data_IF_307976209078
#
_entry.id   IF_307976209078
#
_cell.length_a   1.000
_cell.length_b   1.000
_cell.length_c   1.000
_cell.angle_alpha   90.00
_cell.angle_beta   90.00
_cell.angle_gamma   90.00
#
_symmetry.space_group_name_H-M   'P 1'
#
loop_
_entity.id
_entity.type
_entity.pdbx_description
1 polymer ?
#
# COMPACT_ATOMS: atom_id res chain seq x y z
N UNK A 1 5.70 -4.56 -37.52
CA UNK A 1 4.37 -5.05 -36.46
C UNK A 1 4.68 -5.81 -34.75
N UNK A 2 5.87 -6.29 -34.68
CA UNK A 2 6.28 -6.55 -33.66
C UNK A 2 7.17 -5.56 -32.77
N UNK A 3 7.54 -4.72 -33.59
CA UNK A 3 8.38 -2.93 -32.79
C UNK A 3 7.48 -2.67 -32.12
N UNK A 4 6.07 -2.20 -32.70
CA UNK A 4 5.00 -1.36 -31.87
C UNK A 4 4.36 -1.95 -30.92
N UNK A 5 4.20 -3.75 -31.08
CA UNK A 5 3.91 -4.10 -29.58
C UNK A 5 4.59 -3.99 -28.41
N UNK A 6 5.80 -4.16 -28.75
CA UNK A 6 6.94 -4.03 -27.81
C UNK A 6 6.77 -2.52 -27.34
N UNK A 7 6.68 -1.39 -28.02
CA UNK A 7 6.45 -0.59 -27.83
C UNK A 7 5.45 0.19 -26.83
N UNK A 8 4.30 -0.38 -27.19
CA UNK A 8 3.10 -0.64 -26.07
C UNK A 8 3.37 -1.01 -24.78
N UNK A 9 3.85 -2.25 -25.13
CA UNK A 9 4.13 -2.84 -23.84
C UNK A 9 5.04 -2.46 -22.92
N UNK A 10 6.23 -1.92 -23.28
CA UNK A 10 7.08 -0.93 -22.29
C UNK A 10 6.20 0.49 -21.79
N UNK A 11 5.35 1.25 -22.55
CA UNK A 11 4.48 2.14 -22.38
C UNK A 11 3.96 1.85 -20.95
N UNK A 12 3.13 0.64 -21.60
CA UNK A 12 1.97 -0.02 -20.56
C UNK A 12 2.72 -0.29 -18.96
N UNK A 13 3.86 -1.10 -19.12
CA UNK A 13 5.01 -1.19 -18.01
C UNK A 13 5.19 0.06 -16.62
N UNK A 14 5.82 1.30 -17.97
CA UNK A 14 5.83 2.34 -17.22
C UNK A 14 4.83 3.13 -16.63
N UNK A 15 3.74 3.17 -17.32
CA UNK A 15 2.76 3.64 -16.91
C UNK A 15 2.41 3.29 -15.19
N UNK A 16 1.73 1.71 -15.39
CA UNK A 16 1.79 1.05 -14.31
C UNK A 16 3.00 1.17 -13.07
N UNK A 17 4.27 1.15 -13.55
CA UNK A 17 4.89 1.79 -12.14
C UNK A 17 4.64 3.01 -11.86
N UNK A 18 4.38 4.04 -12.96
CA UNK A 18 4.22 5.54 -12.55
C UNK A 18 3.11 5.63 -11.35
N UNK A 19 1.80 4.93 -11.81
CA UNK A 19 0.84 5.01 -10.91
C UNK A 19 0.87 4.27 -9.79
N UNK A 20 1.88 2.99 -9.76
CA UNK A 20 2.25 2.43 -8.31
C UNK A 20 3.03 3.53 -7.41
N UNK A 21 4.14 4.15 -8.00
CA UNK A 21 4.83 5.36 -7.12
C UNK A 21 3.75 6.30 -6.60
N UNK A 22 2.60 6.12 -6.70
CA UNK A 22 1.73 7.71 -7.08
C UNK A 22 1.08 7.03 -5.47
N UNK A 23 0.15 5.98 -6.07
CA UNK A 23 -0.28 5.11 -5.11
C UNK A 23 0.84 4.70 -3.49
N UNK A 24 2.08 4.53 -3.51
CA UNK A 24 2.87 4.98 -2.33
C UNK A 24 3.01 5.80 -1.69
N UNK A 25 3.18 6.99 -2.57
CA UNK A 25 3.37 8.68 -1.87
C UNK A 25 1.83 8.98 -1.21
N UNK A 26 1.12 8.61 -1.80
CA UNK A 26 -0.76 8.50 -1.46
C UNK A 26 -0.36 8.22 0.32
N UNK A 27 -0.04 6.79 0.33
CA UNK A 27 -0.08 6.06 1.51
C UNK A 27 0.57 6.28 2.56
N UNK A 28 2.04 6.66 1.97
CA UNK A 28 2.91 7.56 2.96
C UNK A 28 2.36 9.28 3.55
N UNK A 29 1.59 9.69 2.48
CA UNK A 29 1.17 11.34 2.79
C UNK A 29 -0.34 10.61 4.05
N UNK A 30 -0.76 9.72 3.55
CA UNK A 30 -2.02 9.65 4.53
C UNK A 30 -1.80 9.07 5.84
N UNK A 31 -0.85 7.97 5.93
CA UNK A 31 -0.29 7.41 7.38
C UNK A 31 0.72 8.57 8.05
N UNK A 32 1.41 9.58 7.26
CA UNK A 32 1.76 10.75 7.84
C UNK A 32 0.73 12.09 8.44
N UNK A 33 -0.43 12.48 7.60
CA UNK A 33 -1.47 12.72 8.10
C UNK A 33 -1.87 12.29 9.65
N UNK A 34 -2.02 10.97 9.26
CA UNK A 34 -2.70 10.15 10.47
C UNK A 34 -2.02 10.25 11.60
N UNK A 35 -1.23 10.45 11.73
CA UNK A 35 0.29 10.48 12.52
C UNK A 35 -0.13 11.78 13.05
N UNK A 36 0.45 12.79 12.36
CA UNK A 36 -0.08 14.51 12.86
C UNK A 36 -0.47 14.85 13.83
N UNK A 37 -2.19 14.16 13.36
CA UNK A 37 -3.61 14.57 13.58
C UNK A 37 -3.77 13.83 15.36
N UNK A 38 -2.78 12.38 15.39
CA UNK A 38 -2.80 11.88 16.76
C UNK A 38 -1.36 12.15 17.38
N UNK A 39 -0.47 12.67 17.54
CA UNK A 39 0.60 13.24 17.81
C UNK A 39 0.27 13.51 19.63
N UNK A 40 -0.47 14.24 19.52
CA UNK A 40 -1.31 14.13 21.33
C UNK A 40 -1.35 12.83 21.91
N UNK A 41 -2.11 11.90 21.43
CA UNK A 41 -2.10 10.88 21.64
C UNK A 41 -1.12 9.83 22.10
N UNK A 42 -0.37 9.48 20.96
CA UNK A 42 1.19 9.22 21.10
C UNK A 42 1.98 10.03 22.60
N UNK A 43 2.30 10.90 22.30
CA UNK A 43 2.50 11.81 23.72
C UNK A 43 2.26 11.27 25.04
N UNK A 44 1.09 11.28 24.88
CA UNK A 44 0.16 10.94 26.52
C UNK A 44 0.53 9.44 26.73
N UNK A 45 0.83 8.66 25.52
CA UNK A 45 0.50 7.03 25.83
C UNK A 45 2.15 6.71 26.28
N UNK A 46 2.94 7.66 25.40
CA UNK A 46 4.45 7.36 25.96
C UNK A 46 4.65 7.63 26.66
N UNK A 47 3.75 8.79 27.61
CA UNK A 47 4.09 9.42 28.99
C UNK A 47 3.39 8.25 30.13
N UNK A 48 2.60 7.94 29.82
CA UNK A 48 2.09 6.41 30.80
C UNK A 48 2.94 5.76 30.77
N UNK A 49 4.02 5.73 29.92
CA UNK A 49 5.04 4.65 30.44
C UNK A 49 5.28 3.25 28.66
N UNK A 50 4.33 3.57 27.62
CA UNK A 50 4.05 3.07 26.41
C UNK A 50 5.33 2.66 25.31
N UNK A 51 6.14 1.90 25.30
CA UNK A 51 7.67 2.14 24.91
C UNK A 51 7.30 2.31 23.32
N UNK A 52 8.30 3.05 22.48
CA UNK A 52 8.14 3.61 21.07
C UNK A 52 8.07 1.86 20.30
N UNK A 53 8.66 0.83 20.74
CA UNK A 53 8.77 -0.56 19.89
C UNK A 53 7.10 -0.74 20.13
N UNK A 54 6.34 -0.68 21.11
CA UNK A 54 5.34 -0.99 21.49
C UNK A 54 4.05 -0.47 20.19
N UNK A 55 4.45 1.50 20.27
CA UNK A 55 4.12 1.65 19.17
C UNK A 55 3.90 1.31 17.65
N UNK A 56 5.14 1.34 17.26
CA UNK A 56 5.72 1.17 15.86
C UNK A 56 4.92 -0.39 15.79
N UNK A 57 4.67 -1.59 16.70
CA UNK A 57 4.52 -2.54 16.42
C UNK A 57 3.06 -2.22 16.06
N UNK A 58 1.88 -1.36 17.06
CA UNK A 58 0.41 -1.04 16.44
C UNK A 58 0.36 -1.23 14.66
N UNK A 59 1.26 0.36 14.57
CA UNK A 59 0.88 0.78 13.65
C UNK A 59 1.70 -0.44 12.18
N UNK A 60 2.13 -0.94 12.65
CA UNK A 60 3.02 -1.97 11.50
C UNK A 60 1.20 -2.92 11.49
N UNK A 61 0.96 -3.16 12.42
CA UNK A 61 -0.52 -4.21 12.20
C UNK A 61 -1.37 -3.60 11.41
N UNK A 62 -1.38 -2.62 11.72
CA UNK A 62 -2.69 -1.78 10.70
C UNK A 62 -1.82 -1.42 9.68
N UNK A 63 -0.50 -1.38 9.28
CA UNK A 63 -0.43 -1.34 7.59
C UNK A 63 -0.75 -2.88 7.79
N UNK A 64 -0.29 -4.01 8.18
CA UNK A 64 -0.43 -5.18 7.52
C UNK A 64 -2.52 -5.49 7.43
N UNK A 65 -3.03 -5.10 8.36
CA UNK A 65 -4.38 -5.27 7.89
C UNK A 65 -4.72 -4.09 6.29
N UNK A 66 -4.59 -2.94 6.23
CA UNK A 66 -4.55 -2.66 4.87
C UNK A 66 -3.89 -3.22 4.12
N UNK A 67 -2.86 -3.82 4.09
CA UNK A 67 -2.23 -4.69 2.72
C UNK A 67 -3.05 -5.55 2.45
N UNK A 68 -3.49 -6.42 3.63
CA UNK A 68 -4.06 -7.64 3.42
C UNK A 68 -5.58 -7.22 2.39
N UNK A 69 -6.21 -6.44 3.13
CA UNK A 69 -7.61 -5.85 2.32
C UNK A 69 -7.36 -4.98 1.50
N UNK A 70 -6.30 -4.94 0.96
CA UNK A 70 -5.91 -4.08 -0.71
C UNK A 70 -5.66 -5.08 -1.52
N UNK A 71 -5.32 -5.80 -0.96
CA UNK A 71 -4.55 -6.95 -1.72
C UNK A 71 -6.26 -7.91 -2.40
N UNK A 72 -7.05 -8.34 -1.31
CA UNK A 72 -8.37 -8.69 -1.37
C UNK A 72 -8.96 -8.00 -2.84
N UNK A 73 -9.15 -7.29 -2.27
CA UNK A 73 -10.11 -5.77 -3.47
C UNK A 73 -8.76 -6.18 -4.43
N UNK A 74 -7.79 -5.97 -5.16
CA UNK A 74 -7.16 -5.84 -6.39
C UNK A 74 -6.95 -7.22 -6.75
N UNK A 75 -7.40 -7.74 -6.07
CA UNK A 75 -7.24 -9.72 -6.53
C UNK A 75 -8.46 -9.57 -7.01
N UNK A 76 -9.54 -9.18 -6.55
CA UNK A 76 -10.78 -9.79 -7.14
C UNK A 76 -11.57 -8.69 -7.89
N UNK A 77 -10.97 -7.45 -7.82
CA UNK A 77 -11.15 -6.48 -9.69
C UNK A 77 -10.25 -6.88 -10.37
N UNK A 78 -8.89 -7.64 -10.23
CA UNK A 78 -7.95 -7.71 -11.37
C UNK A 78 -8.48 -8.93 -11.88
N UNK A 79 -9.32 -9.96 -11.02
CA UNK A 79 -9.90 -11.27 -11.74
C UNK A 79 -11.09 -10.71 -12.53
N UNK A 80 -11.98 -9.62 -12.05
CA UNK A 80 -12.92 -9.50 -12.98
C UNK A 80 -12.89 -8.75 -14.27
N UNK A 81 -11.63 -8.13 -14.02
CA UNK A 81 -10.86 -7.00 -15.45
C UNK A 81 -10.42 -8.42 -16.08
N UNK A 82 -9.93 -9.02 -15.70
CA UNK A 82 -9.19 -10.40 -16.62
C UNK A 82 -10.53 -11.14 -17.51
N UNK A 83 -11.38 -11.42 -16.78
CA UNK A 83 -12.93 -12.02 -17.40
C UNK A 83 -13.46 -10.70 -18.46
N UNK A 84 -13.01 -9.58 -18.56
CA UNK A 84 -13.47 -9.01 -19.42
C UNK A 84 -12.71 -9.02 -20.44
N UNK A 85 -11.83 -8.58 -20.38
CA UNK A 85 -10.62 -8.87 -21.35
C UNK A 85 -10.57 -9.76 -22.22
N UNK A 86 -10.63 -11.09 -21.72
CA UNK A 86 -10.68 -12.47 -22.06
C UNK A 86 -12.19 -12.66 -22.98
N UNK A 87 -13.64 -11.97 -22.93
CA UNK A 87 -14.52 -11.84 -22.86
C UNK A 87 -14.65 -10.97 -24.42
N UNK A 88 -13.81 -10.32 -24.44
CA UNK A 88 -13.53 -8.85 -25.15
C UNK A 88 -13.14 -9.68 -26.50
N UNK A 89 -12.13 -11.07 -26.24
CA UNK A 89 -11.42 -11.29 -27.46
C UNK A 89 -11.91 -12.76 -28.06
N UNK A 90 -12.91 -13.21 -27.28
CA UNK A 90 -13.57 -14.84 -27.24
C UNK A 90 -14.91 -14.58 -27.92
N UNK A 91 -15.66 -13.33 -27.93
CA UNK A 91 -17.04 -12.83 -27.99
C UNK A 91 -18.21 -13.66 -27.22
N UNK A 92 -17.25 -14.39 -25.99
CA UNK A 92 -18.30 -15.18 -24.96
C UNK A 92 -17.24 -15.32 -24.16
N UNK A 93 -18.41 -15.21 -22.97
CA UNK A 93 -18.08 -15.26 -21.50
C UNK A 93 -17.87 -16.60 -21.04
N UNK A 94 -16.45 -16.86 -21.28
CA UNK A 94 -15.47 -18.28 -20.55
C UNK A 94 -15.03 -17.65 -19.50
N UNK A 95 -15.07 -18.71 -18.56
CA UNK A 95 -14.08 -18.47 -16.77
C UNK A 95 -13.19 -18.84 -17.30
N UNK A 96 -11.80 -17.40 -17.36
CA UNK A 96 -10.69 -17.74 -17.60
C UNK A 96 -10.08 -18.48 -16.21
N UNK A 97 -9.14 -19.46 -16.60
CA UNK A 97 -8.70 -20.46 -15.38
C UNK A 97 -7.70 -18.95 -14.66
N UNK A 98 -8.23 -19.24 -13.11
CA UNK A 98 -7.71 -18.48 -12.13
C UNK A 98 -6.28 -18.46 -11.76
N UNK A 99 -5.89 -17.43 -12.27
CA UNK A 99 -4.26 -17.90 -12.20
C UNK A 99 -3.43 -17.28 -10.61
N UNK A 100 -3.63 -18.23 -9.64
CA UNK A 100 -3.85 -18.44 -8.84
C UNK A 100 -2.22 -18.03 -8.53
N UNK A 101 -1.14 -18.09 -8.96
CA UNK A 101 0.15 -18.04 -8.52
C UNK A 101 0.46 -16.25 -9.03
N UNK A 102 -0.35 -15.87 -9.87
CA UNK A 102 -0.05 -14.56 -10.02
C UNK A 102 -0.75 -13.33 -9.05
N UNK A 103 -1.59 -14.30 -8.92
CA UNK A 103 -2.46 -13.60 -7.80
C UNK A 103 -2.10 -13.29 -6.37
N UNK A 104 -1.50 -14.70 -6.00
CA UNK A 104 -0.47 -14.64 -4.69
C UNK A 104 0.54 -13.96 -5.29
N UNK A 105 1.39 -13.81 -5.93
CA UNK A 105 2.84 -12.83 -6.23
C UNK A 105 2.26 -11.53 -5.94
N UNK A 106 1.17 -11.08 -6.52
CA UNK A 106 0.68 -10.04 -6.57
C UNK A 106 0.29 -9.41 -5.18
N UNK A 107 0.06 -10.11 -4.34
CA UNK A 107 -1.07 -10.17 -3.54
C UNK A 107 0.61 -9.59 -2.19
N UNK A 108 1.50 -10.50 -2.51
CA UNK A 108 2.70 -10.87 -1.40
C UNK A 108 3.67 -9.20 -1.93
N UNK A 109 3.59 -8.85 -2.86
CA UNK A 109 4.06 -7.82 -3.34
C UNK A 109 3.08 -6.30 -3.31
N UNK A 110 1.88 -6.61 -3.21
CA UNK A 110 1.14 -5.31 -2.39
C UNK A 110 1.36 -5.11 -0.93
N UNK A 111 1.17 -6.13 -0.56
CA UNK A 111 0.95 -6.34 1.30
C UNK A 111 2.60 -5.59 1.66
N UNK A 112 3.85 -5.95 1.03
CA UNK A 112 5.16 -5.81 1.09
C UNK A 112 5.19 -4.66 0.82
N UNK A 113 4.93 -3.62 -0.37
CA UNK A 113 5.10 -2.30 -0.78
C UNK A 113 3.82 -1.54 0.38
N UNK A 114 3.26 -2.02 0.55
CA UNK A 114 2.32 -1.42 2.07
C UNK A 114 2.70 -1.20 3.14
N UNK A 115 3.64 -2.15 3.35
CA UNK A 115 4.42 -2.33 4.97
C UNK A 115 5.42 -1.43 5.17
N UNK A 116 6.14 -1.68 3.57
CA UNK A 116 7.69 -0.43 3.23
C UNK A 116 6.96 0.92 3.08
N UNK A 117 5.98 1.18 2.49
CA UNK A 117 5.37 2.92 2.60
C UNK A 117 4.98 2.98 3.68
N UNK A 118 4.55 2.19 4.65
CA UNK A 118 3.82 2.72 6.29
C UNK A 118 4.98 2.75 6.90
N UNK A 119 6.30 1.69 7.27
CA UNK A 119 7.30 1.57 7.27
C UNK A 119 8.21 3.03 7.28
N UNK A 120 8.20 3.93 6.51
CA UNK A 120 8.69 4.82 6.21
C UNK A 120 8.62 6.14 7.41
N UNK A 121 7.40 6.90 7.08
CA UNK A 121 7.46 7.87 8.74
C UNK A 121 7.24 7.30 10.04
N UNK A 122 6.93 6.06 10.14
CA UNK A 122 7.04 5.52 11.01
C UNK A 122 8.24 5.48 12.00
N UNK A 123 9.19 5.10 10.67
CA UNK A 123 10.76 5.81 11.92
C UNK A 123 11.32 7.24 11.42
N UNK A 124 10.69 7.84 10.68
CA UNK A 124 10.76 9.25 11.03
C UNK A 124 9.95 9.89 12.61
N UNK A 125 8.99 9.10 12.28
CA UNK A 125 8.32 9.82 13.67
C UNK A 125 8.96 8.75 15.56
N UNK A 126 9.66 7.77 14.48
CA UNK A 126 10.70 6.97 16.16
C UNK A 126 11.72 8.16 16.55
N UNK A 127 12.27 8.68 15.58
CA UNK A 127 13.30 9.78 15.66
C UNK A 127 13.06 11.35 16.32
N UNK A 128 11.59 11.10 16.15
CA UNK A 128 11.46 12.55 16.49
C UNK A 128 10.78 12.68 17.98
N UNK A 129 11.75 14.02 18.66
CA UNK A 129 11.46 14.12 20.03
C UNK A 129 10.63 14.26 20.59
N UNK A 130 9.63 14.00 22.28
CA UNK A 130 8.94 13.80 22.77
C UNK A 130 8.68 15.01 23.09
N UNK A 131 9.22 15.86 22.65
CA UNK A 131 9.65 17.57 23.10
C UNK A 131 8.67 18.13 22.00
N UNK A 132 9.36 18.15 21.32
CA UNK A 132 8.98 18.50 19.69
C UNK A 132 7.14 17.99 19.38
N UNK A 133 6.73 16.86 19.45
CA UNK A 133 5.24 16.02 20.01
C UNK A 133 4.13 16.77 20.70
N UNK A 134 5.12 17.74 21.75
CA UNK A 134 3.45 18.27 22.62
C UNK A 134 3.70 19.92 22.50
N UNK A 135 5.20 20.25 21.86
CA UNK A 135 5.15 21.54 21.51
C UNK A 135 4.24 22.17 20.53
N UNK A 136 4.33 21.00 19.36
CA UNK A 136 3.03 21.36 17.87
C UNK A 136 1.84 21.26 18.50
N UNK A 137 1.10 21.51 19.56
CA UNK A 137 -0.17 21.37 20.06
C UNK A 137 -0.46 22.72 20.53
N UNK A 138 0.46 23.47 20.73
CA UNK A 138 0.45 24.93 21.03
C UNK A 138 0.50 25.20 19.82
#
# INVERSE_FOLDING_TARGET
MAESFEQIKMLCWVLIIFIGIIGILNIINTVYSNIHTRVGEIGMQRAIGMSAASLYKTFLWEGAYYGIFASLIGATLGYICSIFVGAAQTDSLQFVALPVMAIIEAAIMSIVACLLATAIPLRSIARMSIVDSIEAVE
#
